data_IF_676617616124
#
_entry.id   IF_676617616124
#
_cell.length_a   1.000
_cell.length_b   1.000
_cell.length_c   1.000
_cell.angle_alpha   90.00
_cell.angle_beta   90.00
_cell.angle_gamma   90.00
#
_symmetry.space_group_name_H-M   'P 1'
#
loop_
_entity.id
_entity.type
_entity.pdbx_description
1 polymer ?
#
# COMPACT_ATOMS: atom_id res chain seq x y z
N UNK A 1 33.86 4.73 17.77
CA UNK A 1 32.57 4.48 16.55
C UNK A 1 31.75 3.08 16.48
N UNK A 2 31.47 2.83 17.84
CA UNK A 2 30.80 1.56 18.04
C UNK A 2 29.63 0.53 17.19
N UNK A 3 28.77 1.08 16.63
CA UNK A 3 28.30 1.61 15.70
C UNK A 3 28.25 0.75 14.39
N UNK A 4 27.95 -0.71 14.27
CA UNK A 4 28.50 -1.43 13.56
C UNK A 4 28.02 -1.25 11.60
N UNK A 5 26.60 -1.22 11.99
CA UNK A 5 25.66 -1.82 11.16
C UNK A 5 24.07 -0.97 11.30
N UNK A 6 23.63 -0.24 10.45
CA UNK A 6 22.35 0.73 10.86
C UNK A 6 21.41 -0.03 10.00
N UNK A 7 20.08 -0.04 10.21
CA UNK A 7 18.59 -0.97 9.32
C UNK A 7 17.79 -0.27 10.24
N UNK A 8 16.73 0.64 8.81
CA UNK A 8 15.78 1.78 9.19
C UNK A 8 14.70 1.18 8.22
N UNK A 9 13.57 1.23 8.45
CA UNK A 9 12.44 0.92 8.12
C UNK A 9 11.46 2.20 7.99
N UNK A 10 10.58 2.76 7.35
CA UNK A 10 10.37 4.04 7.45
C UNK A 10 10.15 4.73 6.08
N UNK A 11 9.89 6.05 6.15
CA UNK A 11 9.43 6.93 4.93
C UNK A 11 10.68 7.23 3.57
N UNK A 12 10.46 7.12 2.92
CA UNK A 12 11.97 7.49 1.58
C UNK A 12 12.33 9.02 2.24
N UNK A 13 11.44 9.91 2.67
CA UNK A 13 12.03 10.83 3.24
C UNK A 13 13.26 10.64 4.11
N UNK A 14 13.03 9.99 5.34
CA UNK A 14 13.65 9.03 6.16
C UNK A 14 14.42 9.10 5.59
N UNK A 15 14.40 8.23 4.84
CA UNK A 15 15.70 7.22 4.18
C UNK A 15 16.81 8.22 3.63
N UNK A 16 16.19 9.41 2.93
CA UNK A 16 17.18 10.51 2.43
C UNK A 16 18.26 10.73 2.82
N UNK A 17 17.43 11.10 4.30
CA UNK A 17 18.30 11.72 5.29
C UNK A 17 19.46 10.86 6.13
N UNK A 18 19.20 10.09 5.67
CA UNK A 18 19.86 8.81 6.65
C UNK A 18 21.05 7.89 5.44
N UNK A 19 20.61 8.36 4.14
CA UNK A 19 21.47 8.45 3.26
C UNK A 19 22.29 9.45 3.37
N UNK A 20 22.08 10.75 3.27
CA UNK A 20 23.01 11.29 3.21
C UNK A 20 23.99 11.63 5.12
N UNK A 21 23.23 11.57 6.00
CA UNK A 21 23.96 11.40 6.96
C UNK A 21 25.27 10.39 6.93
N UNK A 22 24.91 9.49 6.22
CA UNK A 22 26.16 8.14 5.96
C UNK A 22 26.46 8.28 5.10
N UNK A 23 26.81 9.01 3.74
CA UNK A 23 27.51 9.74 2.93
C UNK A 23 28.08 10.66 3.82
N UNK A 24 28.13 12.03 4.58
CA UNK A 24 28.77 12.70 5.28
C UNK A 24 29.70 11.72 6.01
N UNK A 25 29.49 11.08 6.87
CA UNK A 25 30.14 10.50 8.19
C UNK A 25 31.03 9.37 8.12
N UNK A 26 30.81 8.06 7.43
CA UNK A 26 31.21 6.99 7.32
C UNK A 26 30.85 5.74 6.26
N UNK A 27 30.57 6.38 5.12
CA UNK A 27 29.97 5.49 4.36
C UNK A 27 29.32 4.31 4.56
N UNK A 28 28.33 4.20 5.49
CA UNK A 28 27.94 3.36 5.88
C UNK A 28 26.48 2.84 5.24
N UNK A 29 26.60 1.58 4.61
CA UNK A 29 25.32 0.94 3.75
C UNK A 29 23.59 1.23 3.76
N UNK A 30 23.34 1.82 3.84
CA UNK A 30 21.84 1.89 3.98
C UNK A 30 20.87 0.85 2.17
N UNK A 31 19.85 0.48 2.97
CA UNK A 31 18.50 -0.43 2.44
C UNK A 31 17.04 0.33 2.46
N UNK A 32 16.77 0.55 1.02
CA UNK A 32 15.77 0.81 0.88
C UNK A 32 14.78 0.21 -0.18
N UNK A 33 12.76 -0.10 0.51
CA UNK A 33 12.01 -0.71 -0.17
C UNK A 33 10.74 -0.08 -0.68
N UNK A 34 10.31 -0.88 -1.37
CA UNK A 34 8.68 -0.76 -2.21
C UNK A 34 8.41 -2.43 -3.32
N UNK A 35 7.19 -1.97 -2.94
CA UNK A 35 6.50 -3.26 -3.75
C UNK A 35 5.84 -2.82 -4.86
N UNK A 36 5.12 -3.72 -5.37
CA UNK A 36 3.71 -3.60 -6.53
C UNK A 36 3.31 -5.18 -6.94
N UNK A 37 1.87 -5.25 -7.61
CA UNK A 37 1.65 -6.54 -7.80
C UNK A 37 1.14 -6.13 -9.61
N UNK A 38 1.23 -7.40 -10.75
CA UNK A 38 0.77 -7.03 -11.77
C UNK A 38 -0.19 -8.94 -12.19
N UNK A 39 -0.92 -8.61 -12.45
CA UNK A 39 -1.66 -9.98 -12.71
C UNK A 39 -2.18 -10.10 -14.72
N UNK A 40 -1.80 -11.37 -15.02
CA UNK A 40 -1.77 -11.48 -16.61
C UNK A 40 -2.93 -12.58 -16.72
N UNK A 41 -3.20 -12.71 -17.63
CA UNK A 41 -4.98 -13.75 -18.05
C UNK A 41 -4.62 -14.92 -17.69
N UNK A 42 -3.51 -15.39 -17.35
CA UNK A 42 -3.41 -16.82 -16.49
C UNK A 42 -3.46 -16.87 -15.78
N UNK A 43 -4.15 -15.71 -14.86
CA UNK A 43 -3.54 -15.69 -13.42
C UNK A 43 -5.09 -16.27 -13.04
N UNK A 44 -5.35 -16.54 -11.93
CA UNK A 44 -6.32 -16.77 -10.97
C UNK A 44 -6.96 -15.21 -10.86
N UNK A 45 -8.14 -15.15 -11.25
CA UNK A 45 -8.01 -13.49 -11.40
C UNK A 45 -9.09 -13.49 -9.50
N UNK A 46 -9.74 -14.67 -9.24
CA UNK A 46 -10.52 -14.32 -8.24
C UNK A 46 -9.68 -14.87 -6.93
N UNK A 47 -8.68 -15.41 -6.32
CA UNK A 47 -7.69 -15.44 -5.83
C UNK A 47 -6.87 -14.09 -5.86
N UNK A 48 -6.42 -13.46 -7.24
CA UNK A 48 -5.72 -12.29 -7.43
C UNK A 48 -6.35 -11.03 -6.71
N UNK A 49 -7.68 -10.87 -7.04
CA UNK A 49 -8.45 -9.94 -6.79
C UNK A 49 -8.90 -10.27 -4.88
N UNK A 50 -9.11 -11.25 -3.88
CA UNK A 50 -8.83 -11.31 -2.92
C UNK A 50 -7.86 -11.04 -1.96
N UNK A 51 -6.93 -11.40 -2.76
CA UNK A 51 -5.64 -11.20 -2.01
C UNK A 51 -5.26 -9.70 -1.96
N UNK A 52 -4.72 -9.10 -3.44
CA UNK A 52 -4.70 -7.74 -3.58
C UNK A 52 -5.42 -6.66 -2.57
N UNK A 53 -6.67 -7.07 -2.51
CA UNK A 53 -7.57 -6.89 -1.59
C UNK A 53 -7.37 -6.62 -0.16
N UNK A 54 -7.01 -7.67 0.16
CA UNK A 54 -6.87 -8.35 1.92
C UNK A 54 -5.61 -7.76 2.02
N UNK A 55 -4.35 -7.35 1.14
CA UNK A 55 -3.33 -6.53 1.19
C UNK A 55 -3.77 -5.30 1.24
N UNK A 56 -4.31 -4.51 0.85
CA UNK A 56 -4.72 -2.98 0.87
C UNK A 56 -5.18 -3.19 2.15
N UNK A 57 -6.18 -4.02 3.34
CA UNK A 57 -7.08 -3.72 4.06
C UNK A 57 -5.98 -4.24 5.43
N UNK A 58 -5.17 -5.21 5.15
CA UNK A 58 -4.96 -5.43 6.53
C UNK A 58 -4.02 -4.20 6.57
N UNK A 59 -4.11 -3.95 8.03
CA UNK A 59 -3.20 -3.24 8.65
C UNK A 59 -3.76 -2.12 8.00
N UNK A 60 -4.70 -1.59 7.73
CA UNK A 60 -5.13 -0.56 6.49
C UNK A 60 -4.43 0.58 5.66
N UNK A 61 -3.62 -0.82 4.53
CA UNK A 61 -2.29 -0.60 4.13
C UNK A 61 -1.38 0.03 4.40
N UNK A 62 -1.28 0.55 5.68
CA UNK A 62 0.11 0.42 6.42
C UNK A 62 1.27 -0.50 6.81
N UNK A 63 1.80 -1.79 5.27
CA UNK A 63 2.70 -2.29 5.28
C UNK A 63 3.06 -1.76 4.09
N UNK A 64 4.53 -2.11 3.71
CA UNK A 64 5.29 -1.97 3.17
C UNK A 64 5.48 -2.46 1.83
N UNK A 65 4.74 -3.59 1.67
CA UNK A 65 4.44 -4.64 0.68
C UNK A 65 3.05 -4.85 0.24
N UNK A 66 2.30 -3.84 0.78
CA UNK A 66 0.53 -3.59 0.13
C UNK A 66 0.44 -3.31 -1.10
N UNK A 67 -0.23 -4.11 -1.82
CA UNK A 67 -0.29 -3.76 -3.14
C UNK A 67 -1.17 -2.77 -3.94
N UNK A 68 -0.41 -1.43 -3.46
CA UNK A 68 -1.65 -0.31 -3.54
C UNK A 68 -1.12 0.29 -4.97
N UNK A 69 -0.89 -0.83 -5.87
CA UNK A 69 -0.34 -0.32 -7.25
C UNK A 69 -0.62 -1.84 -7.81
N UNK A 70 -1.24 -1.99 -8.54
CA UNK A 70 -1.73 -3.16 -9.69
C UNK A 70 -1.76 -3.09 -10.89
N UNK A 71 -1.13 -3.37 -11.80
CA UNK A 71 -1.21 -3.72 -13.02
C UNK A 71 -1.64 -5.08 -14.06
N UNK A 72 -2.57 -5.04 -14.39
CA UNK A 72 -3.63 -5.84 -15.07
C UNK A 72 -3.64 -5.84 -16.68
N UNK A 73 -3.36 -7.16 -17.10
CA UNK A 73 -3.66 -6.72 -18.33
C UNK A 73 -4.58 -6.60 -19.12
N UNK A 74 -4.93 -5.74 -20.30
CA UNK A 74 -5.72 -5.78 -21.02
C UNK A 74 -7.03 -6.06 -21.20
N UNK A 75 -6.49 -8.02 -21.55
CA UNK A 75 -8.14 -8.47 -21.71
C UNK A 75 -8.73 -9.18 -20.36
N UNK A 76 -8.26 -9.05 -19.75
CA UNK A 76 -8.50 -9.02 -17.90
C UNK A 76 -9.70 -7.85 -17.29
N UNK A 77 -8.74 -7.04 -17.27
CA UNK A 77 -8.94 -5.78 -16.73
C UNK A 77 -10.35 -5.25 -16.18
N UNK A 78 -11.51 -5.33 -16.75
CA UNK A 78 -12.50 -5.23 -16.70
C UNK A 78 -13.11 -6.02 -15.80
N UNK A 79 -12.91 -7.08 -16.38
CA UNK A 79 -13.12 -8.39 -15.54
C UNK A 79 -12.60 -8.11 -13.50
N UNK A 80 -10.96 -7.80 -13.67
CA UNK A 80 -10.43 -8.30 -12.56
C UNK A 80 -11.13 -6.70 -11.71
N UNK A 81 -11.07 -5.79 -12.31
CA UNK A 81 -12.01 -4.21 -12.05
C UNK A 81 -13.42 -4.55 -10.96
N UNK A 82 -13.55 -5.36 -11.39
CA UNK A 82 -15.60 -5.84 -11.14
C UNK A 82 -15.11 -6.43 -9.93
N UNK A 83 -14.16 -7.64 -10.05
CA UNK A 83 -14.09 -8.64 -8.90
C UNK A 83 -13.65 -7.73 -7.71
N UNK A 84 -12.36 -6.81 -7.90
CA UNK A 84 -11.71 -5.88 -7.16
C UNK A 84 -12.46 -5.26 -6.45
N UNK A 85 -13.82 -4.59 -6.96
CA UNK A 85 -14.40 -3.63 -6.20
C UNK A 85 -15.16 -4.70 -5.47
N UNK A 86 -16.02 -5.49 -5.83
CA UNK A 86 -16.84 -6.48 -5.10
C UNK A 86 -16.14 -6.85 -3.87
N UNK A 87 -14.63 -7.43 -3.53
CA UNK A 87 -13.83 -7.72 -2.48
C UNK A 87 -14.06 -6.95 -1.81
N UNK A 88 -13.35 -5.27 -2.11
CA UNK A 88 -13.39 -3.64 -1.38
C UNK A 88 -14.72 -3.39 -0.87
N UNK A 89 -15.92 -3.63 -1.44
CA UNK A 89 -17.06 -3.05 -0.67
C UNK A 89 -17.73 -4.21 0.28
N UNK A 90 -17.19 -5.03 0.33
CA UNK A 90 -17.45 -5.91 1.42
C UNK A 90 -16.27 -6.56 2.95
N UNK A 91 -15.25 -5.65 2.80
CA UNK A 91 -14.42 -5.23 3.63
C UNK A 91 -15.56 -4.25 5.01
N UNK A 92 -15.25 -5.06 6.09
CA UNK A 92 -15.83 -5.03 7.37
C UNK A 92 -14.71 -3.90 8.26
N UNK A 93 -14.82 -2.65 8.38
CA UNK A 93 -14.13 -1.43 8.85
C UNK A 93 -14.86 -1.59 10.43
N UNK A 94 -13.58 -1.87 11.23
CA UNK A 94 -14.25 -1.09 12.98
C UNK A 94 -12.87 -1.11 13.72
N UNK A 95 -13.19 -1.74 15.27
CA UNK A 95 -12.26 -1.89 16.03
C UNK A 95 -11.51 -3.21 15.86
N UNK A 96 -10.02 -3.21 15.75
CA UNK A 96 -8.92 -4.36 16.25
C UNK A 96 -9.74 -5.73 16.96
N UNK A 97 -10.31 -5.14 18.20
CA UNK A 97 -11.19 -6.19 18.81
C UNK A 97 -12.08 -7.01 18.62
N UNK A 98 -12.86 -6.55 17.42
CA UNK A 98 -14.24 -6.74 16.91
C UNK A 98 -14.14 -7.83 16.39
N UNK A 99 -14.87 -8.94 16.31
CA UNK A 99 -14.82 -10.28 15.66
C UNK A 99 -15.43 -9.59 13.84
N UNK A 100 -14.11 -10.78 13.51
CA UNK A 100 -14.54 -10.39 12.08
C UNK A 100 -13.83 -8.61 11.18
N UNK A 101 -13.87 -8.13 12.16
CA UNK A 101 -12.93 -6.76 11.44
C UNK A 101 -11.93 -7.66 10.19
N UNK A 102 -11.62 -6.57 9.52
CA UNK A 102 -10.61 -6.36 8.60
C UNK A 102 -9.92 -5.32 8.20
N UNK A 103 -10.07 -4.15 8.47
CA UNK A 103 -10.09 -3.20 8.22
C UNK A 103 -10.08 -2.15 9.27
N UNK A 104 -9.04 -1.29 9.62
CA UNK A 104 -8.77 -0.64 11.22
C UNK A 104 -8.38 0.73 11.01
N UNK A 105 -8.35 2.03 11.87
CA UNK A 105 -8.02 3.23 12.12
C UNK A 105 -6.81 3.12 11.10
N UNK A 106 -6.43 4.53 10.69
CA UNK A 106 -4.85 4.62 10.31
C UNK A 106 -3.90 5.11 11.80
N UNK A 107 -2.84 5.34 11.53
CA UNK A 107 -1.96 5.35 12.89
C UNK A 107 -1.89 6.71 13.37
N UNK A 108 -2.05 7.62 12.92
CA UNK A 108 -2.74 9.16 13.24
C UNK A 108 -3.36 10.21 12.21
N UNK A 109 -3.90 11.09 12.52
CA UNK A 109 -4.00 12.38 11.93
C UNK A 109 -3.42 12.62 10.89
N UNK A 110 -2.25 12.22 11.25
CA UNK A 110 -0.88 13.20 9.54
C UNK A 110 -1.27 11.62 8.56
N UNK A 111 -1.12 10.75 8.92
CA UNK A 111 -1.30 9.62 8.35
C UNK A 111 -2.66 9.91 7.60
N UNK A 112 -3.88 9.83 8.06
CA UNK A 112 -5.14 10.18 7.65
C UNK A 112 -5.09 11.33 6.33
N UNK A 113 -4.73 12.40 7.16
CA UNK A 113 -4.49 13.83 6.47
C UNK A 113 -3.73 13.40 4.97
N UNK A 114 -2.86 12.70 4.70
CA UNK A 114 -2.03 12.28 3.80
C UNK A 114 -2.82 11.32 2.77
N UNK A 115 -3.47 10.63 3.09
CA UNK A 115 -4.09 9.40 2.72
C UNK A 115 -4.87 10.00 1.81
N UNK A 116 -6.20 11.42 2.48
CA UNK A 116 -6.88 11.86 2.16
C UNK A 116 -6.66 13.00 1.01
N UNK A 117 -5.54 13.21 1.07
CA UNK A 117 -4.99 14.25 -0.18
C UNK A 117 -4.44 13.25 -1.46
N UNK A 118 -4.15 12.18 -1.23
CA UNK A 118 -3.80 11.34 -2.73
C UNK A 118 -4.94 10.79 -3.03
N UNK A 119 -6.15 10.66 -2.41
CA UNK A 119 -7.42 10.09 -2.51
C UNK A 119 -7.90 11.13 -3.78
N UNK A 120 -7.83 12.61 -2.97
CA UNK A 120 -8.38 13.62 -4.17
C UNK A 120 -7.63 13.79 -4.66
N UNK A 121 -5.99 13.97 -4.89
CA UNK A 121 -5.52 13.98 -6.12
C UNK A 121 -6.15 13.16 -7.35
N UNK A 122 -5.81 11.39 -6.82
CA UNK A 122 -6.57 10.51 -7.87
C UNK A 122 -7.96 10.61 -8.49
N UNK A 123 -8.75 11.27 -7.75
CA UNK A 123 -10.20 11.72 -8.31
C UNK A 123 -10.05 13.23 -9.13
N UNK A 124 -8.76 14.24 -9.27
CA UNK A 124 -8.75 15.32 -9.97
C UNK A 124 -8.09 14.66 -11.32
N UNK A 125 -7.21 13.90 -10.81
CA UNK A 125 -6.08 13.71 -12.31
C UNK A 125 -6.45 12.60 -13.07
N UNK A 126 -7.07 11.36 -12.47
CA UNK A 126 -7.40 10.30 -13.05
C UNK A 126 -8.69 10.38 -13.04
N UNK A 127 -9.05 9.30 -14.11
CA UNK A 127 -10.47 9.07 -14.69
C UNK A 127 -10.85 8.13 -13.60
N UNK A 128 -10.41 7.73 -12.67
CA UNK A 128 -10.53 6.27 -11.92
C UNK A 128 -12.05 6.21 -11.47
N UNK A 129 -12.49 5.77 -11.60
CA UNK A 129 -13.94 5.09 -10.86
C UNK A 129 -13.78 4.29 -9.40
N UNK A 130 -14.31 5.21 -8.72
CA UNK A 130 -14.02 5.54 -7.00
C UNK A 130 -14.44 4.47 -6.98
N UNK A 131 -14.40 3.95 -5.77
CA UNK A 131 -14.67 2.79 -4.90
C UNK A 131 -14.65 3.50 -3.29
N UNK A 132 -15.92 3.83 -3.02
CA UNK A 132 -16.13 4.64 -1.88
C UNK A 132 -16.24 3.15 -0.59
N UNK A 133 -15.33 3.15 0.36
CA UNK A 133 -14.90 2.18 1.57
C UNK A 133 -15.76 3.23 2.35
#
# INVERSE_FOLDING_TARGET
MDVRVRSVTGSGGTGRLITEAAAKSNLKNVYLEKSLATIFDDADLDAAAKETQHSIAWNSGQVCMANSRIYVQNTVAEKFITMFKDNCANVKIGVFTDPGVQMCPLADESQFQSVNKYIELGKSEAGCSFMAI
#
